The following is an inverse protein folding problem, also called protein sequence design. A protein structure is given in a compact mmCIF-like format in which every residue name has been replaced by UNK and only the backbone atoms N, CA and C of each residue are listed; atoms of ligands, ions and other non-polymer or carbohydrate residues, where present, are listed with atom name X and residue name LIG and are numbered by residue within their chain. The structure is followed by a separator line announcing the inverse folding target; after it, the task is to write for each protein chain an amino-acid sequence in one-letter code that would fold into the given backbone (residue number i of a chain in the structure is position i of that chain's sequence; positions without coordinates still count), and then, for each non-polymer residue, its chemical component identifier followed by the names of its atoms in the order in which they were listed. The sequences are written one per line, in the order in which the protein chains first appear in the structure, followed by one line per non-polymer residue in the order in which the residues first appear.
data_IF_510482592826
#
_entry.id   IF_510482592826
#
_cell.length_a   1.000
_cell.length_b   1.000
_cell.length_c   1.000
_cell.angle_alpha   90.00
_cell.angle_beta   90.00
_cell.angle_gamma   90.00
#
_symmetry.space_group_name_H-M   'P 1'
#
loop_
_entity.id
_entity.type
_entity.pdbx_description
1 polymer ?
#
# COMPACT_ATOMS: atom_id res chain seq x y z
N UNK A 1 22.85 -7.60 -6.99
CA UNK A 1 21.78 -7.94 -7.91
C UNK A 1 20.52 -7.24 -7.81
N UNK A 2 19.59 -7.27 -8.71
CA UNK A 2 18.40 -6.62 -8.95
C UNK A 2 16.85 -7.80 -8.49
N UNK A 3 15.46 -7.20 -8.13
CA UNK A 3 15.17 -8.51 -7.43
C UNK A 3 13.82 -7.75 -8.13
N UNK A 4 12.92 -8.47 -8.18
CA UNK A 4 11.24 -7.69 -8.42
C UNK A 4 10.78 -6.95 -7.04
N UNK A 5 10.36 -6.35 -7.15
CA UNK A 5 9.86 -5.57 -5.74
C UNK A 5 10.85 -4.20 -5.67
N UNK A 6 12.16 -4.68 -6.54
CA UNK A 6 13.17 -3.31 -6.43
C UNK A 6 12.33 -1.98 -7.01
N UNK A 7 13.29 -1.12 -6.33
CA UNK A 7 12.91 0.42 -7.18
C UNK A 7 14.33 1.00 -7.91
N UNK A 8 14.26 1.31 -8.80
CA UNK A 8 15.72 1.13 -10.06
C UNK A 8 15.58 2.56 -10.97
N UNK A 9 16.62 3.48 -10.96
CA UNK A 9 17.05 4.15 -12.03
C UNK A 9 16.88 4.03 -13.61
N UNK A 10 16.49 3.90 -14.29
CA UNK A 10 16.31 3.93 -15.61
C UNK A 10 17.15 4.77 -16.25
N UNK A 11 17.89 4.53 -17.65
CA UNK A 11 18.55 6.20 -18.53
C UNK A 11 17.12 6.05 -19.46
N UNK A 12 16.69 6.81 -19.66
CA UNK A 12 15.89 7.90 -20.91
C UNK A 12 16.80 8.01 -22.19
N UNK A 13 17.88 9.29 -21.77
CA UNK A 13 18.65 10.02 -22.48
C UNK A 13 19.73 10.18 -21.47
N UNK A 14 20.64 10.59 -22.11
CA UNK A 14 22.00 10.94 -21.46
C UNK A 14 21.93 12.21 -20.79
N UNK A 15 20.93 13.21 -21.51
CA UNK A 15 21.03 14.57 -21.38
C UNK A 15 19.75 14.45 -19.89
N UNK A 16 19.00 13.78 -19.87
CA UNK A 16 17.88 13.56 -19.08
C UNK A 16 17.97 13.18 -17.34
N UNK A 17 17.66 13.77 -16.10
CA UNK A 17 17.62 12.99 -14.81
C UNK A 17 16.66 11.31 -15.11
N UNK A 18 17.55 10.12 -14.36
CA UNK A 18 16.98 9.02 -14.47
C UNK A 18 15.44 8.86 -14.41
N UNK A 19 14.97 7.98 -15.05
CA UNK A 19 13.19 7.51 -14.94
C UNK A 19 13.02 7.19 -13.40
N UNK A 20 12.41 6.73 -12.66
CA UNK A 20 12.14 5.72 -11.53
C UNK A 20 11.32 4.54 -11.86
N UNK A 21 11.54 4.02 -11.97
CA UNK A 21 10.58 2.31 -12.12
C UNK A 21 10.79 1.42 -10.96
N UNK A 22 9.36 1.03 -10.80
CA UNK A 22 9.42 -0.61 -9.68
C UNK A 22 9.64 -2.11 -10.27
N UNK A 23 10.50 -2.82 -10.16
CA UNK A 23 10.35 -3.94 -10.71
C UNK A 23 9.40 -5.40 -10.50
N UNK A 24 8.29 -5.25 -11.77
CA UNK A 24 7.15 -6.05 -11.62
C UNK A 24 8.00 -7.41 -11.99
N UNK A 25 8.55 -7.77 -12.70
CA UNK A 25 8.91 -8.80 -13.32
C UNK A 25 10.30 -8.91 -14.27
N UNK A 26 10.89 -9.85 -14.19
CA UNK A 26 12.74 -9.83 -14.61
C UNK A 26 12.32 -11.31 -15.73
N UNK A 27 12.31 -11.11 -16.88
CA UNK A 27 12.42 -12.47 -18.00
C UNK A 27 13.31 -12.22 -18.71
N UNK A 28 13.86 -13.47 -18.48
CA UNK A 28 15.43 -13.85 -19.48
C UNK A 28 14.92 -14.53 -20.72
N UNK A 29 15.28 -13.85 -21.59
CA UNK A 29 15.41 -14.66 -22.87
C UNK A 29 15.96 -15.95 -23.37
N UNK A 30 15.46 -16.60 -24.22
CA UNK A 30 16.76 -17.81 -24.86
C UNK A 30 17.90 -17.47 -25.21
N UNK A 31 17.69 -16.16 -26.11
CA UNK A 31 19.17 -15.37 -26.11
C UNK A 31 20.32 -14.78 -24.99
N UNK A 32 19.13 -15.27 -23.98
CA UNK A 32 20.68 -14.54 -22.51
C UNK A 32 20.17 -13.48 -22.25
N UNK A 33 19.25 -12.47 -23.40
CA UNK A 33 18.95 -11.11 -22.85
C UNK A 33 18.10 -10.93 -21.74
N UNK A 34 17.92 -9.62 -20.68
CA UNK A 34 17.23 -9.69 -19.91
C UNK A 34 15.97 -8.43 -20.12
N UNK A 35 14.94 -9.01 -19.71
CA UNK A 35 13.99 -7.91 -19.63
C UNK A 35 13.18 -7.12 -18.46
N UNK A 36 12.83 -5.90 -18.40
CA UNK A 36 12.35 -5.79 -16.95
C UNK A 36 11.09 -5.57 -17.39
N UNK A 37 10.47 -6.12 -16.93
CA UNK A 37 8.77 -5.34 -16.99
C UNK A 37 8.65 -4.62 -15.54
N UNK A 38 8.41 -3.32 -15.97
CA UNK A 38 8.62 -2.22 -14.82
C UNK A 38 6.71 -1.28 -14.73
N UNK A 39 7.26 -1.21 -13.26
CA UNK A 39 5.98 0.26 -13.32
C UNK A 39 6.41 1.12 -13.00
N UNK A 40 5.76 2.35 -13.91
CA UNK A 40 6.48 3.73 -14.00
C UNK A 40 6.15 4.68 -13.09
N UNK A 41 7.06 5.65 -12.45
CA UNK A 41 6.80 6.60 -11.53
C UNK A 41 6.93 8.01 -12.59
N UNK A 42 6.28 8.72 -11.82
CA UNK A 42 6.51 10.61 -12.67
C UNK A 42 6.70 11.38 -11.72
N UNK A 43 7.66 11.80 -11.93
CA UNK A 43 8.27 13.75 -11.56
C UNK A 43 6.95 14.72 -11.81
N UNK A 44 6.80 15.20 -11.30
CA UNK A 44 6.16 16.67 -11.26
C UNK A 44 6.58 17.23 -12.48
N UNK A 45 7.53 17.23 -12.85
CA UNK A 45 7.59 17.61 -14.42
C UNK A 45 7.43 16.89 -15.82
N UNK A 46 6.85 15.81 -15.38
CA UNK A 46 6.19 14.75 -16.36
C UNK A 46 4.97 14.59 -16.26
N UNK A 47 4.12 15.43 -15.03
CA UNK A 47 2.68 15.88 -15.55
C UNK A 47 2.24 17.46 -15.51
N UNK A 48 1.27 17.26 -15.90
CA UNK A 48 0.86 19.30 -16.19
C UNK A 48 0.66 19.85 -14.72
N UNK A 49 1.00 20.88 -15.28
CA UNK A 49 0.63 22.12 -14.44
C UNK A 49 -1.16 21.89 -13.11
N UNK A 50 -1.55 21.71 -14.28
CA UNK A 50 -2.83 21.71 -12.99
C UNK A 50 -3.42 20.84 -11.88
N UNK A 51 -2.59 19.21 -12.21
CA UNK A 51 -2.33 18.52 -11.68
C UNK A 51 -1.12 18.77 -10.70
N UNK A 52 0.09 19.42 -10.83
CA UNK A 52 0.97 19.68 -10.06
C UNK A 52 0.05 21.08 -8.99
N UNK A 53 -0.89 21.48 -8.83
CA UNK A 53 -1.37 22.53 -8.49
C UNK A 53 -2.28 21.33 -7.35
N UNK A 54 -2.95 20.57 -7.84
CA UNK A 54 -3.80 19.55 -7.25
C UNK A 54 -2.59 18.79 -6.19
N UNK A 55 -1.78 18.45 -6.33
CA UNK A 55 -1.03 17.68 -5.91
C UNK A 55 -0.20 18.68 -4.80
N UNK A 56 0.48 19.92 -4.72
CA UNK A 56 0.53 20.89 -4.17
C UNK A 56 -0.98 21.13 -2.78
N UNK A 57 -2.25 20.89 -3.31
CA UNK A 57 -3.43 21.40 -2.88
C UNK A 57 -3.65 19.79 -1.43
N UNK A 58 -3.63 18.50 -2.12
CA UNK A 58 -3.97 17.66 -1.24
C UNK A 58 -2.22 17.51 -0.32
N UNK A 59 -1.01 18.18 -0.46
CA UNK A 59 0.01 17.81 0.17
C UNK A 59 -0.75 18.57 1.71
N UNK A 60 -0.94 20.08 1.25
CA UNK A 60 -1.63 20.72 2.27
C UNK A 60 -2.25 21.16 3.24
N UNK A 61 -3.19 20.00 2.46
CA UNK A 61 -3.99 19.40 3.62
C UNK A 61 -3.63 18.19 4.41
N UNK A 62 -2.72 17.14 3.74
CA UNK A 62 -2.16 16.21 5.03
C UNK A 62 -1.30 16.91 5.71
N UNK A 63 -0.77 18.17 5.46
CA UNK A 63 -0.01 18.35 6.13
C UNK A 63 -1.20 19.38 7.82
N UNK A 64 -1.83 20.03 7.47
CA UNK A 64 -3.10 20.12 8.19
C UNK A 64 -3.50 19.36 8.71
N UNK A 65 -3.60 18.18 8.57
CA UNK A 65 -4.74 16.78 9.51
C UNK A 65 -3.44 16.37 10.10
N UNK A 66 -2.23 16.08 10.14
CA UNK A 66 -1.49 15.81 10.72
C UNK A 66 -0.64 16.31 11.77
N UNK A 67 -0.96 17.40 12.23
CA UNK A 67 -0.78 18.29 13.64
C UNK A 67 0.98 18.46 13.56
N UNK A 68 1.82 18.35 12.64
CA UNK A 68 2.90 17.73 12.51
C UNK A 68 3.97 18.74 12.70
N UNK A 69 4.48 18.97 14.13
CA UNK A 69 5.11 20.40 14.31
C UNK A 69 6.67 20.36 13.24
N UNK A 70 6.67 19.26 12.67
CA UNK A 70 8.33 18.70 11.94
C UNK A 70 7.93 19.42 10.26
N UNK A 71 7.00 19.78 9.93
CA UNK A 71 7.28 20.93 8.49
C UNK A 71 7.69 22.33 8.52
N UNK A 72 6.80 22.74 9.68
CA UNK A 72 7.20 23.92 10.06
C UNK A 72 8.82 24.87 10.33
N UNK A 73 9.31 23.81 10.32
CA UNK A 73 10.81 24.11 11.14
C UNK A 73 11.97 23.56 9.74
N UNK A 74 11.50 23.39 8.39
CA UNK A 74 11.78 23.02 7.35
C UNK A 74 12.50 24.56 6.53
N UNK A 75 13.59 24.58 6.00
CA UNK A 75 14.07 25.90 5.04
C UNK A 75 13.30 25.59 3.85
N UNK A 76 13.20 27.05 3.36
CA UNK A 76 13.04 26.73 1.68
C UNK A 76 13.60 26.08 0.85
N UNK A 77 15.03 25.89 1.14
CA UNK A 77 15.79 24.84 0.33
C UNK A 77 15.25 23.56 0.25
N UNK A 78 14.81 22.89 1.75
CA UNK A 78 14.28 21.66 2.03
C UNK A 78 12.99 21.47 1.50
N UNK A 79 12.24 22.28 1.77
CA UNK A 79 10.77 22.31 0.72
C UNK A 79 11.01 21.56 -0.52
N UNK A 80 11.87 22.46 -1.31
CA UNK A 80 12.14 22.52 -2.69
C UNK A 80 12.91 21.05 -2.78
N UNK A 81 13.80 20.40 -2.30
CA UNK A 81 14.27 19.34 -2.15
C UNK A 81 13.36 18.00 -1.95
N UNK A 82 12.67 18.66 -1.06
CA UNK A 82 11.14 17.59 -1.02
C UNK A 82 10.22 17.34 -2.25
N UNK A 83 9.99 18.73 -2.87
CA UNK A 83 9.66 18.60 -4.25
C UNK A 83 10.08 17.40 -5.32
N UNK A 84 11.15 17.42 -5.06
CA UNK A 84 11.80 16.84 -6.25
C UNK A 84 12.00 15.46 -5.79
N UNK A 85 11.63 14.91 -4.54
CA UNK A 85 11.56 13.53 -3.68
C UNK A 85 10.21 12.97 -4.13
N UNK A 86 9.07 14.11 -4.38
CA UNK A 86 7.59 13.30 -4.73
C UNK A 86 8.00 12.73 -5.77
N UNK A 87 6.98 11.65 -6.10
CA UNK A 87 6.79 10.81 -7.36
C UNK A 87 5.67 10.17 -7.17
N UNK A 88 5.23 10.23 -8.66
CA UNK A 88 3.63 9.80 -8.68
C UNK A 88 3.45 8.16 -9.12
N UNK A 89 2.97 7.39 -8.64
CA UNK A 89 2.88 5.89 -8.86
C UNK A 89 1.77 6.04 -10.06
N UNK A 90 2.16 5.67 -11.07
CA UNK A 90 1.26 4.94 -12.20
C UNK A 90 0.84 3.52 -12.58
N UNK A 91 -0.76 3.56 -12.73
CA UNK A 91 -0.20 1.90 -13.07
C UNK A 91 -0.12 1.32 -14.49
N UNK A 92 0.81 2.26 -15.28
CA UNK A 92 1.51 1.93 -16.31
C UNK A 92 3.02 1.25 -16.54
N UNK A 93 2.33 -0.40 -17.03
CA UNK A 93 3.68 -1.11 -17.31
C UNK A 93 4.64 -1.02 -18.83
N UNK A 94 5.59 -1.13 -18.38
CA UNK A 94 6.89 -1.07 -19.95
C UNK A 94 7.39 -2.05 -19.65
N UNK A 95 7.58 -2.80 -21.03
CA UNK A 95 9.30 -3.91 -20.70
C UNK A 95 10.39 -3.30 -21.66
N UNK A 96 10.96 -3.05 -20.91
CA UNK A 96 12.82 -1.94 -21.54
C UNK A 96 13.71 -3.02 -20.64
N UNK A 97 14.62 -3.63 -21.55
CA UNK A 97 15.74 -3.74 -21.40
C UNK A 97 16.68 -4.10 -19.94
N UNK A 98 17.01 -4.36 -18.87
CA UNK A 98 17.76 -4.52 -18.00
C UNK A 98 19.04 -4.04 -17.89
N UNK A 99 19.68 -3.68 -18.78
CA UNK A 99 20.80 -2.92 -19.10
C UNK A 99 20.47 -1.51 -19.13
N UNK A 100 19.69 -0.87 -18.78
CA UNK A 100 18.87 0.24 -19.13
C UNK A 100 19.20 0.75 -17.48
N UNK A 101 18.87 -0.11 -16.57
CA UNK A 101 18.92 0.11 -14.77
C UNK A 101 20.32 0.38 -14.87
N UNK A 102 20.99 2.00 -14.00
CA UNK A 102 22.14 2.53 -13.70
C UNK A 102 21.94 2.38 -12.21
N UNK A 103 21.40 2.05 -11.31
CA UNK A 103 21.36 1.69 -10.10
C UNK A 103 20.10 1.45 -9.00
N UNK A 104 19.88 1.42 -7.76
CA UNK A 104 18.43 1.18 -7.40
C UNK A 104 18.32 2.38 -6.36
N UNK A 105 17.33 2.67 -6.12
CA UNK A 105 16.93 3.63 -4.96
C UNK A 105 15.65 3.72 -4.19
N UNK A 106 15.33 4.31 -3.16
CA UNK A 106 14.49 4.38 -2.13
C UNK A 106 13.13 5.08 -2.38
N UNK A 107 11.91 3.58 -2.79
CA UNK A 107 10.97 4.37 -2.99
C UNK A 107 9.71 3.97 -1.58
N UNK A 108 9.11 5.43 -0.91
CA UNK A 108 7.86 4.34 0.02
C UNK A 108 6.78 5.11 0.07
N UNK A 109 5.56 4.54 -0.05
CA UNK A 109 4.34 4.92 0.39
C UNK A 109 4.66 6.36 1.47
N UNK A 110 4.22 7.36 1.09
CA UNK A 110 3.95 8.75 2.36
C UNK A 110 2.78 8.05 3.12
N UNK A 111 2.76 7.77 4.60
CA UNK A 111 1.91 7.04 5.20
C UNK A 111 1.65 8.48 6.80
N UNK A 112 0.67 8.38 7.11
CA UNK A 112 0.59 9.23 7.78
C UNK A 112 1.25 9.69 9.09
N UNK A 113 1.87 8.42 9.58
CA UNK A 113 2.80 8.16 10.44
C UNK A 113 4.38 9.00 10.27
N UNK A 114 4.63 8.77 9.17
CA UNK A 114 6.10 9.02 8.51
C UNK A 114 6.52 10.84 8.22
N UNK A 115 7.51 11.12 9.03
CA UNK A 115 8.21 12.49 8.91
C UNK A 115 8.66 12.57 7.50
N UNK A 116 8.29 13.52 6.68
CA UNK A 116 8.80 14.07 5.25
C UNK A 116 10.04 14.59 5.14
N UNK A 117 10.75 14.69 6.71
CA UNK A 117 12.18 14.93 6.82
C UNK A 117 12.92 13.96 6.97
N UNK A 118 12.49 12.67 6.92
CA UNK A 118 13.21 11.60 7.29
C UNK A 118 13.84 11.09 5.15
N UNK A 119 12.89 11.85 4.21
CA UNK A 119 13.35 11.57 3.26
C UNK A 119 14.71 12.42 3.05
N UNK A 120 14.58 13.67 3.14
CA UNK A 120 16.18 14.42 2.89
C UNK A 120 16.96 13.11 3.32
N UNK A 121 17.52 12.90 4.53
CA UNK A 121 18.44 11.95 5.10
C UNK A 121 18.85 10.73 4.37
N UNK A 122 18.38 10.44 3.13
CA UNK A 122 18.78 9.27 2.29
C UNK A 122 19.01 10.35 0.97
N UNK A 123 19.96 9.66 0.58
CA UNK A 123 20.83 10.58 -0.52
C UNK A 123 19.49 10.14 -2.06
N UNK A 124 19.14 8.59 -2.14
CA UNK A 124 18.08 8.11 -2.81
C UNK A 124 16.93 7.89 -2.54
N UNK A 125 16.67 8.56 -1.66
CA UNK A 125 14.90 8.66 -1.19
C UNK A 125 14.00 9.60 -1.97
N UNK A 126 12.68 8.63 -2.32
CA UNK A 126 11.58 9.35 -2.95
C UNK A 126 10.86 8.60 -2.44
N UNK A 127 9.26 9.21 -2.06
CA UNK A 127 8.03 9.14 -1.66
C UNK A 127 6.96 9.59 -3.06
N UNK A 128 5.61 8.77 -2.11
CA UNK A 128 4.43 9.13 -3.27
C UNK A 128 3.56 9.01 -2.24
N UNK A 129 2.57 9.95 -2.56
CA UNK A 129 1.34 9.58 -2.17
C UNK A 129 -0.13 10.06 -2.73
N UNK A 130 0.35 10.14 -3.78
CA UNK A 130 -0.83 9.91 -5.06
C UNK A 130 -0.42 9.49 -6.53
N UNK A 131 -1.51 8.55 -7.25
CA UNK A 131 -1.91 7.90 -8.23
C UNK A 131 -1.73 8.71 -9.33
N UNK A 132 -1.41 8.72 -10.69
CA UNK A 132 -0.82 9.10 -11.60
C UNK A 132 -1.76 8.26 -12.47
N UNK A 133 -2.92 8.53 -13.49
CA UNK A 133 -3.54 8.29 -14.58
C UNK A 133 -2.87 8.65 -15.34
N UNK A 134 -1.83 8.57 -16.61
CA UNK A 134 -1.71 9.08 -17.79
C UNK A 134 -2.42 8.96 -19.19
N UNK A 135 -3.33 7.94 -18.71
CA UNK A 135 -4.45 8.25 -19.84
C UNK A 135 -5.24 9.03 -19.61
N UNK A 136 -6.19 9.66 -18.71
CA UNK A 136 -7.45 10.17 -17.98
C UNK A 136 -6.43 11.77 -17.42
N UNK A 137 -5.37 11.33 -17.01
CA UNK A 137 -4.37 12.87 -16.93
C UNK A 137 -5.07 13.35 -15.36
N UNK A 138 -5.32 12.21 -14.75
CA UNK A 138 -5.69 12.59 -13.42
C UNK A 138 -4.58 12.29 -12.18
N UNK A 139 -5.17 12.87 -10.74
CA UNK A 139 -4.85 12.44 -9.51
C UNK A 139 -5.22 11.84 -8.57
N UNK A 140 -5.10 10.62 -7.99
CA UNK A 140 -6.08 10.40 -7.23
C UNK A 140 -5.19 9.92 -5.56
N UNK A 141 -5.44 10.35 -4.57
CA UNK A 141 -4.92 9.86 -3.82
C UNK A 141 -4.87 8.36 -3.56
N UNK A 142 -4.02 7.61 -3.11
CA UNK A 142 -3.65 5.79 -3.19
C UNK A 142 -4.44 5.38 -1.93
N UNK A 143 -5.06 6.31 -0.68
CA UNK A 143 -5.64 5.70 0.14
C UNK A 143 -7.27 5.35 0.11
N UNK A 144 -7.34 3.90 0.69
CA UNK A 144 -8.55 3.60 0.84
C UNK A 144 -9.52 4.28 1.36
N UNK A 145 -10.57 4.98 0.91
CA UNK A 145 -11.35 5.67 1.66
C UNK A 145 -12.90 4.58 2.30
N UNK A 146 -12.70 5.34 3.31
CA UNK A 146 -14.15 4.77 4.42
C UNK A 146 -14.86 5.57 4.00
N UNK A 147 -16.46 4.87 4.09
CA UNK A 147 -17.50 5.59 3.46
C UNK A 147 -18.04 5.51 4.61
N UNK A 148 -19.20 7.00 5.08
CA UNK A 148 -20.09 6.84 5.80
C UNK A 148 -21.37 7.41 5.65
N UNK A 149 -22.08 6.72 5.99
CA UNK A 149 -23.26 7.23 5.80
C UNK A 149 -24.52 5.65 5.35
N UNK A 150 -26.03 6.22 5.97
CA UNK A 150 -26.71 5.05 5.84
C UNK A 150 -26.75 3.95 4.74
N UNK A 151 -26.35 4.07 3.53
CA UNK A 151 -25.97 3.27 2.08
C UNK A 151 -24.93 2.36 2.84
N UNK A 152 -23.58 2.32 3.91
CA UNK A 152 -22.56 2.04 4.02
C UNK A 152 -22.86 1.45 5.53
N UNK A 153 -23.41 1.95 6.10
CA UNK A 153 -23.29 1.96 7.52
C UNK A 153 -25.15 0.68 8.02
N UNK A 154 -24.50 -0.35 8.45
CA UNK A 154 -25.52 -1.31 9.10
C UNK A 154 -26.15 -0.43 10.50
N UNK A 155 -27.43 -0.86 10.41
CA UNK A 155 -28.57 -0.32 10.96
C UNK A 155 -28.39 -0.86 12.22
N UNK A 156 -27.83 -0.01 13.50
CA UNK A 156 -27.90 -0.60 14.68
C UNK A 156 -29.19 -1.49 15.71
N UNK A 157 -28.53 -1.99 16.00
CA UNK A 157 -29.84 -2.95 16.69
C UNK A 157 -30.11 -2.45 17.98
N UNK A 158 -31.30 -1.93 18.36
CA UNK A 158 -31.59 -1.58 19.53
C UNK A 158 -31.23 -2.86 20.90
N UNK A 159 -30.94 -2.14 22.14
CA UNK A 159 -30.84 -3.18 23.15
C UNK A 159 -32.22 -3.88 23.59
N UNK A 160 -32.19 -5.15 23.65
CA UNK A 160 -33.22 -6.14 24.52
C UNK A 160 -33.82 -5.43 25.97
N UNK A 161 -34.91 -4.78 25.87
CA UNK A 161 -35.54 -4.39 27.14
C UNK A 161 -35.50 -5.53 28.50
N UNK A 162 -35.56 -5.21 29.52
CA UNK A 162 -35.33 -6.68 30.69
C UNK A 162 -36.33 -7.52 30.46
N UNK A 163 -36.24 -8.57 30.23
CA UNK A 163 -37.47 -9.26 30.04
C UNK A 163 -38.13 -10.30 29.12
N UNK A 164 -37.24 -8.93 27.95
CA UNK A 164 -37.68 -9.34 26.57
C UNK A 164 -36.52 -10.45 25.78
N UNK A 165 -37.48 -11.25 25.23
CA UNK A 165 -36.40 -12.36 24.43
C UNK A 165 -36.15 -12.18 22.72
N UNK A 166 -34.81 -12.28 22.54
CA UNK A 166 -34.49 -12.32 21.10
C UNK A 166 -35.01 -13.22 20.67
N UNK A 167 -36.22 -14.20 20.53
CA UNK A 167 -36.63 -14.81 19.73
C UNK A 167 -36.23 -16.07 18.74
N UNK A 168 -34.54 -16.22 19.18
CA UNK A 168 -33.85 -17.21 18.20
C UNK A 168 -33.84 -18.47 18.98
N UNK A 169 -33.84 -19.36 17.75
CA UNK A 169 -34.41 -20.87 18.09
C UNK A 169 -33.14 -21.35 17.81
N UNK A 170 -32.35 -21.62 19.02
CA UNK A 170 -30.90 -22.10 18.87
C UNK A 170 -30.83 -23.53 18.07
N UNK A 171 -31.66 -24.04 18.05
CA UNK A 171 -32.20 -25.38 17.81
C UNK A 171 -31.38 -25.65 16.26
N UNK A 172 -32.23 -24.61 15.55
CA UNK A 172 -31.94 -24.45 14.08
C UNK A 172 -30.60 -23.53 13.91
N UNK A 173 -30.14 -23.26 14.66
CA UNK A 173 -28.99 -22.15 14.78
C UNK A 173 -27.40 -23.09 14.65
N UNK A 174 -27.36 -24.13 15.57
CA UNK A 174 -26.45 -24.85 15.87
C UNK A 174 -26.88 -25.69 16.04
N UNK A 175 -26.16 -27.22 16.28
CA UNK A 175 -25.76 -28.87 17.19
C UNK A 175 -24.60 -28.68 17.78
N UNK A 176 -24.85 -29.33 19.25
CA UNK A 176 -23.65 -29.10 19.97
C UNK A 176 -22.97 -30.95 19.50
N UNK A 177 -22.04 -30.66 19.56
CA UNK A 177 -20.97 -31.92 18.37
C UNK A 177 -19.73 -32.61 19.48
N UNK A 178 -19.50 -32.07 20.38
CA UNK A 178 -19.10 -32.05 21.96
C UNK A 178 -18.83 -31.34 22.95
N UNK A 179 -19.15 -32.10 24.19
CA UNK A 179 -19.30 -31.47 25.34
C UNK A 179 -18.20 -31.42 26.04
N UNK A 180 -17.35 -30.05 26.26
CA UNK A 180 -16.25 -29.82 27.47
C UNK A 180 -16.49 -30.40 28.13
N UNK A 181 -17.55 -30.41 28.87
CA UNK A 181 -17.72 -31.09 30.17
C UNK A 181 -18.64 -32.57 30.31
N UNK A 182 -17.69 -33.37 29.97
CA UNK A 182 -17.81 -34.71 29.96
C UNK A 182 -16.91 -34.94 31.15
N UNK A 183 -17.80 -36.70 31.42
CA UNK A 183 -17.42 -37.30 32.80
C UNK A 183 -15.85 -38.14 32.35
N UNK A 184 -15.38 -37.88 31.60
CA UNK A 184 -13.86 -38.26 31.26
C UNK A 184 -13.13 -37.77 31.23
N UNK A 185 -11.93 -37.96 31.53
CA UNK A 185 -10.27 -37.64 31.79
C UNK A 185 -10.22 -37.73 30.42
N UNK A 186 -8.74 -36.71 30.21
CA UNK A 186 -7.86 -36.42 28.93
C UNK A 186 -7.31 -37.59 28.50
N UNK A 187 -6.97 -38.41 29.40
CA UNK A 187 -6.09 -39.81 29.33
C UNK A 187 -7.12 -40.94 28.94
N UNK A 188 -8.50 -40.92 29.24
CA UNK A 188 -9.46 -41.86 28.58
C UNK A 188 -9.99 -41.32 26.95
N UNK A 189 -9.98 -40.27 26.60
CA UNK A 189 -10.13 -39.25 25.54
C UNK A 189 -8.97 -40.20 24.80
N UNK A 190 -7.67 -39.60 25.03
CA UNK A 190 -6.91 -40.25 24.51
C UNK A 190 -6.89 -41.62 24.02
N UNK A 191 -6.96 -42.59 25.00
CA UNK A 191 -6.66 -43.76 24.87
C UNK A 191 -8.28 -43.90 23.44
N UNK A 192 -9.56 -43.44 24.04
CA UNK A 192 -10.18 -43.80 22.70
C UNK A 192 -9.69 -43.25 21.05
N UNK A 193 -9.09 -41.98 21.37
CA UNK A 193 -8.59 -41.79 19.97
C UNK A 193 -7.71 -42.64 19.37
N UNK A 194 -6.49 -43.49 19.95
CA UNK A 194 -5.81 -44.34 19.67
C UNK A 194 -7.05 -45.47 19.21
N UNK A 195 -7.86 -46.15 19.77
CA UNK A 195 -8.52 -47.02 19.46
C UNK A 195 -8.87 -46.85 18.30
N UNK A 196 -9.59 -45.57 17.97
CA UNK A 196 -10.44 -45.31 17.14
C UNK A 196 -9.41 -45.11 15.30
N UNK A 197 -8.50 -45.03 15.95
CA UNK A 197 -7.20 -44.83 14.50
C UNK A 197 -6.98 -46.04 14.06
N UNK A 198 -6.96 -47.30 14.87
CA UNK A 198 -6.77 -48.72 14.85
C UNK A 198 -7.90 -49.92 14.27
N UNK A 199 -9.51 -48.84 13.88
CA UNK A 199 -10.60 -49.15 13.10
C UNK A 199 -10.46 -49.01 11.97
#
# INVERSE_FOLDING_TARGET
MYRVGDYVYFENSSSNPYLIRRIEELNKTPSGNVEAKVVCFYRRRDISNSLIVLADKHAKEMEEELETPSILDLTEKQRHQLKHREIFLSRQYESLPATHIRGKCGVSLLNETESVACYLEKEDGFFYSLVYDPSQKTLLADKGEIRVGSRYQADITDMLNEGESDARDQSKMEVKVWDPDNPLNDRQIDQFLVVARFV
#
